data_IF_745656382037
#
_entry.id   IF_745656382037
#
_cell.length_a   1.000
_cell.length_b   1.000
_cell.length_c   1.000
_cell.angle_alpha   90.00
_cell.angle_beta   90.00
_cell.angle_gamma   90.00
#
_symmetry.space_group_name_H-M   'P 1'
#
loop_
_entity.id
_entity.type
_entity.pdbx_description
1 polymer ?
#
# COMPACT_ATOMS: atom_id res chain seq x y z
N UNK A 1 3.23 -11.51 -8.13
CA UNK A 1 3.35 -10.60 -7.24
C UNK A 1 2.09 -10.10 -6.59
N UNK A 2 2.24 -10.57 -5.47
CA UNK A 2 1.43 -9.88 -4.11
C UNK A 2 0.82 -8.58 -4.50
N UNK A 3 -0.33 -8.15 -3.91
CA UNK A 3 -0.23 -6.39 -3.38
C UNK A 3 0.39 -5.50 -2.64
N UNK A 4 0.93 -6.72 -2.21
CA UNK A 4 1.71 -6.39 -0.95
C UNK A 4 3.33 -5.50 -1.30
N UNK A 5 3.82 -6.00 -2.18
CA UNK A 5 5.12 -6.28 -3.35
C UNK A 5 5.04 -4.98 -3.92
N UNK A 6 3.71 -5.08 -4.54
CA UNK A 6 3.16 -3.99 -5.32
C UNK A 6 3.41 -2.45 -4.90
N UNK A 7 2.81 -2.62 -3.80
CA UNK A 7 2.32 -1.37 -3.15
C UNK A 7 3.59 -0.86 -2.48
N UNK A 8 4.83 -1.78 -1.71
CA UNK A 8 5.61 -1.08 -1.21
C UNK A 8 6.38 -1.06 -2.28
N UNK A 9 6.76 -1.45 -3.75
CA UNK A 9 7.67 -0.94 -4.79
C UNK A 9 6.91 0.25 -5.17
N UNK A 10 5.91 1.04 -5.25
CA UNK A 10 5.22 2.36 -5.68
C UNK A 10 5.45 3.12 -4.54
N UNK A 11 5.99 2.63 -3.21
CA UNK A 11 6.18 3.80 -1.99
C UNK A 11 7.59 3.87 -2.54
N UNK A 12 8.64 2.63 -2.98
CA UNK A 12 10.12 2.76 -2.76
C UNK A 12 10.09 3.92 -4.28
N UNK A 13 9.43 4.13 -4.97
CA UNK A 13 9.44 4.89 -6.08
C UNK A 13 9.64 6.43 -5.92
N UNK A 14 8.65 6.47 -4.93
CA UNK A 14 8.20 7.56 -4.54
C UNK A 14 9.70 8.41 -3.49
N UNK A 15 9.79 7.67 -2.60
CA UNK A 15 10.91 8.12 -1.84
C UNK A 15 12.69 7.74 -2.44
N UNK A 16 12.53 7.16 -3.92
CA UNK A 16 14.00 6.93 -4.37
C UNK A 16 13.77 8.72 -4.90
N UNK A 17 12.46 9.24 -4.92
CA UNK A 17 12.70 10.46 -5.49
C UNK A 17 12.49 11.91 -4.91
N UNK A 18 12.63 11.40 -3.76
CA UNK A 18 13.07 12.29 -2.23
C UNK A 18 11.95 12.30 -1.29
N UNK A 19 10.66 11.94 -1.89
CA UNK A 19 9.81 11.46 -0.77
C UNK A 19 9.89 11.14 0.21
N UNK A 20 9.56 11.91 1.47
CA UNK A 20 9.56 11.10 2.73
C UNK A 20 8.72 9.78 2.88
N UNK A 21 9.16 9.05 3.19
CA UNK A 21 8.63 7.65 3.65
C UNK A 21 6.86 7.34 3.89
N UNK A 22 6.37 8.41 4.86
CA UNK A 22 5.33 8.38 5.00
C UNK A 22 4.55 9.61 4.24
N UNK A 23 4.66 10.50 3.69
CA UNK A 23 4.47 11.07 2.93
C UNK A 23 3.83 9.98 1.39
N UNK A 24 5.25 9.23 0.96
CA UNK A 24 5.49 8.23 0.13
C UNK A 24 4.21 7.49 -0.01
N UNK A 25 3.88 6.23 1.45
CA UNK A 25 3.41 6.10 1.52
C UNK A 25 1.87 6.54 1.81
N UNK A 26 0.94 7.35 2.39
CA UNK A 26 0.04 8.10 1.93
C UNK A 26 -0.76 8.39 0.98
N UNK A 27 0.50 8.98 -0.25
CA UNK A 27 0.17 9.07 -1.38
C UNK A 27 -0.11 8.07 -2.20
N UNK A 28 0.78 7.23 -2.09
CA UNK A 28 0.34 5.63 -2.54
C UNK A 28 -0.94 5.48 -2.41
N UNK A 29 -1.77 5.13 -1.41
CA UNK A 29 -2.52 4.14 -0.56
C UNK A 29 -4.01 5.60 -1.05
N UNK A 30 -3.56 6.62 -1.74
CA UNK A 30 -4.55 7.77 -2.21
C UNK A 30 -4.98 7.28 -3.66
N UNK A 31 -3.55 6.93 -4.58
CA UNK A 31 -3.42 6.86 -5.28
C UNK A 31 -3.95 5.49 -5.98
N UNK A 32 -3.95 4.86 -5.62
CA UNK A 32 -3.71 3.40 -5.59
C UNK A 32 -4.51 2.43 -4.35
N UNK A 33 -5.76 3.15 -3.91
CA UNK A 33 -6.71 2.68 -3.32
C UNK A 33 -7.33 1.19 -3.47
N UNK A 34 -7.43 0.75 -4.39
CA UNK A 34 -7.59 -0.85 -4.55
C UNK A 34 -6.60 -1.65 -4.25
N UNK A 35 -5.22 -1.32 -4.58
CA UNK A 35 -3.98 -1.68 -4.18
C UNK A 35 -3.87 -2.18 -2.92
N UNK A 36 -4.62 -0.88 -1.99
CA UNK A 36 -4.07 -0.66 -0.81
C UNK A 36 -5.34 -1.47 0.24
N UNK A 37 -6.63 -1.83 -0.59
CA UNK A 37 -7.53 -2.37 0.22
C UNK A 37 -6.63 -4.14 -0.03
N UNK A 38 -6.72 -4.15 -1.29
CA UNK A 38 -6.11 -5.55 -1.90
C UNK A 38 -4.26 -6.53 -1.07
N UNK A 39 -3.75 -5.49 -0.20
CA UNK A 39 -3.01 -5.67 0.51
C UNK A 39 -3.80 -5.97 2.18
N UNK A 40 -4.80 -5.23 2.52
CA UNK A 40 -4.99 -5.45 3.49
C UNK A 40 -5.94 -6.64 3.77
N UNK A 41 -6.67 -7.02 2.52
CA UNK A 41 -6.95 -8.27 2.52
C UNK A 41 -5.82 -9.44 2.88
N UNK A 42 -4.94 -9.35 2.22
CA UNK A 42 -3.90 -10.48 1.92
C UNK A 42 -3.32 -10.28 3.72
N UNK A 43 -3.52 -9.32 4.25
CA UNK A 43 -2.53 -9.57 5.76
C UNK A 43 -4.32 -9.70 6.23
N UNK A 44 -5.14 -9.86 5.77
CA UNK A 44 -6.25 -10.82 6.78
C UNK A 44 -7.14 -9.49 7.72
N UNK A 45 -6.84 -8.52 7.59
CA UNK A 45 -7.53 -7.07 8.38
C UNK A 45 -8.94 -7.17 8.46
N UNK A 46 -8.87 -6.88 6.96
CA UNK A 46 -11.03 -7.08 6.79
C UNK A 46 -11.33 -8.16 6.99
N UNK A 47 -10.46 -9.17 6.62
CA UNK A 47 -11.07 -10.69 7.06
C UNK A 47 -11.70 -10.77 8.60
N UNK A 48 -10.61 -10.37 9.14
CA UNK A 48 -11.30 -10.06 10.98
C UNK A 48 -12.21 -9.31 10.70
N UNK A 49 -12.25 -8.47 10.13
CA UNK A 49 -13.65 -7.68 10.59
C UNK A 49 -14.63 -7.75 10.13
N UNK A 50 -14.96 -9.14 9.54
CA UNK A 50 -15.76 -9.62 8.38
C UNK A 50 -16.40 -10.47 9.89
N UNK A 51 -15.89 -10.88 10.88
CA UNK A 51 -16.48 -11.73 11.64
C UNK A 51 -17.19 -10.98 12.63
#
# INVERSE_FOLDING_TARGET
LTASAKFSAEVKALTDKGVKTGAATLAVMQSHNDLYTAMQVERGIFKAAKQ
#
